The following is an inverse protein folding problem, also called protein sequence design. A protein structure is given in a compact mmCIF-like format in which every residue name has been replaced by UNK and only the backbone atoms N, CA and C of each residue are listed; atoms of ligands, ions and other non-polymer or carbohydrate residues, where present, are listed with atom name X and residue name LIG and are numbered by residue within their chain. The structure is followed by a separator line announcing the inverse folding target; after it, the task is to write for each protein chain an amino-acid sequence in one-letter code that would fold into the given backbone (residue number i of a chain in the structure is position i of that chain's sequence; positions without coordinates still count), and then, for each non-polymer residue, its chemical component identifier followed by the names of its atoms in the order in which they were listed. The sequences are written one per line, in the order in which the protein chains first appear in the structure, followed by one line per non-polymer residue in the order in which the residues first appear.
data_IF_827338023816
#
_entry.id   IF_827338023816
#
_cell.length_a   1.000
_cell.length_b   1.000
_cell.length_c   1.000
_cell.angle_alpha   90.00
_cell.angle_beta   90.00
_cell.angle_gamma   90.00
#
_symmetry.space_group_name_H-M   'P 1'
#
loop_
_entity.id
_entity.type
_entity.pdbx_description
1 polymer ?
#
# COMPACT_ATOMS: atom_id res chain seq x y z
N UNK A 1 -7.98 18.06 -9.35
CA UNK A 1 -8.42 17.07 -8.39
C UNK A 1 -7.26 16.20 -7.44
N UNK A 2 -6.89 16.49 -6.08
CA UNK A 2 -5.69 16.14 -5.56
C UNK A 2 -5.87 14.52 -5.46
N UNK A 3 -5.05 13.92 -5.99
CA UNK A 3 -4.32 12.94 -6.44
C UNK A 3 -3.27 12.50 -4.94
N UNK A 4 -3.14 12.69 -4.00
CA UNK A 4 -1.89 12.94 -2.81
C UNK A 4 -2.56 12.43 -1.94
N UNK A 5 -1.64 11.59 -0.92
CA UNK A 5 -2.28 11.56 0.79
C UNK A 5 -1.27 11.09 1.47
N UNK A 6 -1.29 11.62 2.56
CA UNK A 6 -0.37 11.66 3.80
C UNK A 6 -0.09 10.46 4.61
N UNK A 7 1.26 10.01 4.68
CA UNK A 7 1.29 8.44 5.99
C UNK A 7 2.56 8.81 6.31
N UNK A 8 2.08 8.85 7.82
CA UNK A 8 3.24 8.95 8.43
C UNK A 8 4.63 10.30 8.05
N UNK A 9 4.44 11.64 7.68
CA UNK A 9 5.72 12.26 7.66
C UNK A 9 5.90 12.28 5.90
N UNK A 10 5.16 11.05 5.05
CA UNK A 10 5.84 10.86 3.90
C UNK A 10 4.36 11.51 3.34
N UNK A 11 4.44 12.49 2.12
CA UNK A 11 3.43 12.60 1.16
C UNK A 11 3.74 12.09 -0.21
N UNK A 12 2.47 10.78 -0.30
CA UNK A 12 2.53 10.26 -1.39
C UNK A 12 1.47 11.16 -2.51
N UNK A 13 2.29 10.78 -3.99
CA UNK A 13 1.28 11.41 -5.20
C UNK A 13 0.97 9.88 -5.94
N UNK A 14 -0.05 10.19 -6.53
CA UNK A 14 -0.92 8.79 -7.45
C UNK A 14 -0.48 9.66 -9.09
N UNK A 15 0.01 9.12 -9.65
CA UNK A 15 0.22 9.01 -11.14
C UNK A 15 -0.07 8.07 -11.83
N UNK A 16 -1.21 8.53 -13.25
CA UNK A 16 -1.93 7.58 -13.64
C UNK A 16 -1.36 7.74 -15.16
N UNK A 17 -0.85 6.28 -15.54
CA UNK A 17 0.56 6.13 -16.60
C UNK A 17 0.12 5.49 -17.67
N UNK A 18 0.32 5.45 -19.04
CA UNK A 18 -0.14 4.50 -19.88
C UNK A 18 0.11 2.90 -19.35
N UNK A 19 -0.26 1.82 -20.16
CA UNK A 19 -0.54 0.56 -19.34
C UNK A 19 1.39 0.10 -19.71
N UNK A 20 1.94 1.04 -20.70
CA UNK A 20 3.20 0.57 -21.40
C UNK A 20 4.40 0.99 -21.00
N UNK A 21 4.07 2.20 -19.71
CA UNK A 21 4.90 3.05 -19.37
C UNK A 21 6.31 2.32 -18.32
N UNK A 22 7.16 2.65 -18.86
CA UNK A 22 8.52 1.82 -18.17
C UNK A 22 8.32 2.37 -16.49
N UNK A 23 7.70 2.93 -15.93
CA UNK A 23 7.23 2.76 -14.57
C UNK A 23 6.36 1.55 -13.91
N UNK A 24 5.63 0.78 -14.58
CA UNK A 24 4.92 -0.04 -14.65
C UNK A 24 5.39 -1.23 -14.98
N UNK A 25 7.28 -1.40 -14.12
CA UNK A 25 7.76 -2.62 -14.33
C UNK A 25 8.77 -2.59 -13.18
N UNK A 26 8.21 -3.83 -12.35
CA UNK A 26 8.36 -4.39 -11.39
C UNK A 26 9.95 -4.54 -11.22
N UNK A 27 10.25 -4.92 -9.79
CA UNK A 27 12.01 -4.86 -9.54
C UNK A 27 12.54 -6.71 -9.87
N UNK A 28 11.66 -7.29 -10.93
CA UNK A 28 12.03 -8.39 -11.63
C UNK A 28 11.82 -8.24 -12.72
N UNK A 29 11.58 -7.44 -13.88
CA UNK A 29 11.56 -6.92 -14.86
C UNK A 29 9.90 -7.41 -15.55
N UNK A 30 9.11 -7.78 -14.71
CA UNK A 30 7.77 -7.71 -15.33
C UNK A 30 6.64 -7.15 -15.07
N UNK A 31 6.09 -6.78 -15.93
CA UNK A 31 4.94 -5.65 -16.62
C UNK A 31 4.03 -5.92 -15.16
N UNK A 32 3.82 -4.94 -14.46
CA UNK A 32 2.07 -4.90 -13.63
C UNK A 32 1.38 -3.93 -13.86
N UNK A 33 0.49 -3.78 -13.15
CA UNK A 33 -0.47 -2.75 -12.99
C UNK A 33 -0.66 -1.47 -12.14
N UNK A 34 0.56 -1.79 -11.22
CA UNK A 34 0.78 -0.31 -10.56
C UNK A 34 2.39 -0.73 -10.12
N UNK A 35 2.84 0.42 -9.88
CA UNK A 35 4.25 0.25 -8.76
C UNK A 35 4.29 1.18 -7.92
N UNK A 36 5.53 1.33 -6.65
CA UNK A 36 5.16 1.83 -5.39
C UNK A 36 6.96 2.57 -5.73
N UNK A 37 7.18 3.75 -6.06
CA UNK A 37 7.97 4.37 -5.64
C UNK A 37 8.65 5.15 -4.23
N UNK A 38 9.56 4.12 -3.92
CA UNK A 38 9.55 4.53 -2.34
C UNK A 38 10.32 6.24 -2.11
N UNK A 39 11.48 6.07 -3.31
CA UNK A 39 12.77 7.51 -3.22
C UNK A 39 11.53 8.48 -3.60
N UNK A 40 10.49 8.19 -4.66
CA UNK A 40 10.24 9.29 -4.92
C UNK A 40 8.62 9.67 -4.48
N UNK A 41 7.87 9.04 -3.34
CA UNK A 41 6.82 9.07 -3.12
C UNK A 41 5.58 9.38 -3.73
N UNK A 42 5.93 7.91 -5.21
CA UNK A 42 5.44 8.08 -5.94
C UNK A 42 4.54 6.53 -6.24
N UNK A 43 3.11 6.63 -6.31
CA UNK A 43 2.47 5.43 -6.79
C UNK A 43 2.02 5.72 -8.44
N UNK A 44 2.70 4.61 -9.33
CA UNK A 44 2.12 4.64 -10.47
C UNK A 44 0.99 3.25 -10.63
N UNK A 45 0.13 4.20 -11.91
CA UNK A 45 -0.98 2.95 -11.98
C UNK A 45 -1.35 3.59 -13.14
N UNK A 46 -1.72 2.15 -13.97
CA UNK A 46 -1.97 1.93 -15.17
C UNK A 46 -3.41 2.75 -15.24
N UNK A 47 -3.57 3.68 -16.52
CA UNK A 47 -4.94 4.28 -16.68
C UNK A 47 -5.98 3.57 -17.18
N UNK A 48 -5.53 2.11 -17.17
CA UNK A 48 -6.66 1.29 -18.27
C UNK A 48 -7.41 0.42 -17.46
N UNK A 49 -7.42 0.70 -16.09
CA UNK A 49 -8.12 -0.06 -15.00
C UNK A 49 -9.40 0.29 -15.04
N UNK A 50 -10.48 -1.02 -15.13
CA UNK A 50 -11.78 -0.94 -14.12
C UNK A 50 -11.62 -0.69 -12.78
N UNK A 51 -13.11 0.19 -12.41
CA UNK A 51 -13.42 0.43 -11.22
C UNK A 51 -13.02 -0.72 -10.06
N UNK A 52 -13.37 -2.12 -10.43
CA UNK A 52 -12.82 -2.51 -9.48
C UNK A 52 -11.69 -3.01 -9.35
N UNK A 53 -11.26 -3.19 -10.37
CA UNK A 53 -9.29 -3.39 -10.48
C UNK A 53 -8.89 -2.52 -9.84
N UNK A 54 -9.05 -1.32 -10.01
CA UNK A 54 -8.32 0.22 -9.89
C UNK A 54 -8.67 0.07 -7.95
N UNK A 55 -9.55 -0.08 -7.47
CA UNK A 55 -9.91 -0.61 -5.90
C UNK A 55 -8.95 -1.27 -5.42
N UNK A 56 -8.96 -2.56 -5.88
CA UNK A 56 -8.38 -3.39 -5.59
C UNK A 56 -6.69 -3.63 -5.31
N UNK A 57 -6.00 -3.05 -6.70
CA UNK A 57 -4.62 -2.24 -7.20
C UNK A 57 -4.65 -1.31 -6.39
N UNK A 58 -5.35 -0.52 -6.30
CA UNK A 58 -4.73 0.80 -5.08
C UNK A 58 -4.84 0.55 -3.77
N UNK A 59 -5.43 -0.85 -2.81
CA UNK A 59 -5.34 -0.87 -1.77
C UNK A 59 -3.98 -1.91 -1.83
N UNK A 60 -3.75 -2.49 -2.85
CA UNK A 60 -2.46 -3.10 -2.65
C UNK A 60 -1.31 -2.15 -2.94
N UNK A 61 -1.32 -1.14 -3.42
CA UNK A 61 -0.32 -0.30 -3.34
C UNK A 61 -0.15 0.39 -1.95
N UNK A 62 -1.31 0.83 -1.64
CA UNK A 62 -1.39 1.86 -0.25
C UNK A 62 -0.74 1.09 0.79
N UNK A 63 -0.83 -0.63 0.74
CA UNK A 63 -0.64 -1.03 1.24
C UNK A 63 1.30 -1.52 1.61
N UNK A 64 1.79 -1.14 0.72
CA UNK A 64 3.43 -0.80 0.17
C UNK A 64 3.46 0.57 1.05
N UNK A 65 2.74 1.70 0.41
CA UNK A 65 2.58 2.77 1.34
C UNK A 65 2.77 2.85 2.89
N UNK A 66 1.92 1.97 3.36
CA UNK A 66 1.62 1.94 5.02
C UNK A 66 3.12 1.09 5.23
N UNK A 67 3.25 0.45 4.84
CA UNK A 67 4.53 -0.51 5.37
C UNK A 67 5.59 0.24 5.45
N UNK A 68 5.93 0.57 4.28
CA UNK A 68 6.86 1.78 4.31
C UNK A 68 7.30 3.37 5.01
N UNK A 69 6.03 3.95 5.08
CA UNK A 69 5.84 5.48 5.73
C UNK A 69 5.79 5.13 6.85
N UNK A 70 5.24 3.73 7.75
CA UNK A 70 4.99 3.55 9.15
C UNK A 70 6.48 2.74 9.89
N UNK A 71 7.56 2.54 8.57
CA UNK A 71 8.40 1.65 9.12
C UNK A 71 8.50 -0.25 9.58
N UNK A 72 7.25 -0.25 9.21
CA UNK A 72 6.76 -2.18 8.75
C UNK A 72 7.34 -2.71 8.08
N UNK A 73 8.67 -2.52 7.38
CA UNK A 73 9.06 -3.08 6.68
C UNK A 73 10.08 -3.90 7.06
N UNK A 74 11.13 -3.55 8.05
CA UNK A 74 11.76 -3.73 9.16
C UNK A 74 11.50 -4.95 9.71
N UNK A 75 10.45 -4.15 10.25
CA UNK A 75 9.90 -5.33 11.78
C UNK A 75 9.56 -6.31 10.84
N UNK A 76 8.66 -6.47 9.34
CA UNK A 76 8.47 -7.60 9.15
C UNK A 76 9.45 -8.61 8.46
N UNK A 77 10.46 -7.77 7.61
CA UNK A 77 12.09 -8.45 7.81
C UNK A 77 12.95 -9.20 8.96
N UNK A 78 12.91 -9.02 9.79
CA UNK A 78 13.23 -9.52 10.90
C UNK A 78 12.13 -11.02 11.37
N UNK A 79 10.68 -11.23 10.82
CA UNK A 79 10.08 -12.14 10.84
C UNK A 79 10.56 -13.66 10.27
N UNK A 80 10.90 -13.15 9.27
CA UNK A 80 11.40 -13.75 7.49
C UNK A 80 12.32 -13.73 7.31
N UNK A 81 12.59 -15.02 6.66
CA UNK A 81 13.69 -15.39 6.53
C UNK A 81 14.11 -14.43 4.87
N UNK A 82 15.49 -13.91 4.84
CA UNK A 82 15.79 -12.76 3.63
C UNK A 82 15.08 -13.40 1.84
N UNK A 83 15.21 -14.81 2.10
CA UNK A 83 14.90 -15.29 0.43
C UNK A 83 12.93 -14.95 0.58
N UNK A 84 12.23 -14.94 1.63
CA UNK A 84 10.94 -14.64 1.67
C UNK A 84 10.78 -13.31 1.77
N UNK A 85 11.58 -12.05 2.15
CA UNK A 85 11.04 -10.78 2.04
C UNK A 85 10.26 -10.23 1.40
N UNK A 86 10.34 -10.33 -0.31
CA UNK A 86 9.31 -10.23 -1.46
C UNK A 86 8.38 -10.89 -1.07
N UNK A 87 7.74 -11.46 -1.15
CA UNK A 87 6.45 -12.76 -0.95
C UNK A 87 5.92 -12.27 0.31
N UNK A 88 6.47 -11.89 1.78
CA UNK A 88 6.19 -11.59 2.72
C UNK A 88 5.55 -10.22 2.14
N UNK A 89 6.09 -9.03 2.03
CA UNK A 89 5.46 -7.53 1.70
C UNK A 89 4.31 -8.14 0.87
N UNK A 90 4.55 -8.84 -0.02
CA UNK A 90 3.10 -8.81 -1.24
C UNK A 90 2.44 -9.46 -0.59
N UNK A 91 2.56 -10.80 0.28
CA UNK A 91 1.79 -10.84 1.03
C UNK A 91 0.38 -10.01 1.62
N UNK A 92 1.41 -8.92 2.49
CA UNK A 92 0.00 -8.02 3.74
C UNK A 92 -0.23 -7.48 2.76
N UNK A 93 0.58 -6.83 0.96
CA UNK A 93 -0.25 -6.02 0.42
C UNK A 93 -1.51 -6.89 0.05
N UNK A 94 -1.94 -8.00 -0.53
CA UNK A 94 -2.55 -8.77 -0.82
C UNK A 94 -3.49 -9.10 0.28
N UNK A 95 -2.94 -9.48 1.20
CA UNK A 95 -4.05 -9.21 2.50
C UNK A 95 -5.15 -8.13 2.99
N UNK A 96 -4.36 -6.59 2.82
CA UNK A 96 -5.14 -5.54 3.28
C UNK A 96 -6.17 -5.72 1.44
N UNK A 97 -5.95 -5.64 0.07
CA UNK A 97 -6.44 -5.61 -1.03
C UNK A 97 -7.64 -6.53 -1.13
N UNK A 98 -7.51 -8.09 -0.43
CA UNK A 98 -8.37 -8.55 -0.42
C UNK A 98 -9.50 -8.76 0.95
N UNK A 99 -8.84 -8.53 1.82
CA UNK A 99 -10.02 -8.76 3.23
C UNK A 99 -10.14 -7.40 3.72
N UNK A 100 -9.33 -6.00 3.44
CA UNK A 100 -8.96 -4.60 4.26
C UNK A 100 -10.77 -4.07 4.38
N UNK A 101 -11.05 -3.58 2.91
CA UNK A 101 -12.52 -3.71 3.26
C UNK A 101 -13.60 -4.52 3.50
N UNK A 102 -13.74 -5.60 3.71
CA UNK A 102 -14.32 -7.04 4.33
C UNK A 102 -14.27 -6.65 6.16
N UNK A 103 -13.12 -6.17 6.45
CA UNK A 103 -13.05 -6.46 7.70
C UNK A 103 -13.32 -4.96 8.53
N UNK A 104 -12.84 -3.64 7.75
CA UNK A 104 -13.56 -2.32 8.23
C UNK A 104 -15.53 -2.54 7.73
N UNK A 105 -16.15 -3.04 6.72
CA UNK A 105 -17.71 -3.43 7.00
C UNK A 105 -17.84 -3.99 8.18
N UNK A 106 -17.56 -4.96 7.87
CA UNK A 106 -18.07 -5.56 9.08
C UNK A 106 -18.04 -4.64 10.64
N UNK A 107 -17.02 -4.83 10.78
CA UNK A 107 -16.35 -3.13 12.07
C UNK A 107 -17.65 -2.35 11.71
N UNK A 108 -17.91 -2.11 10.99
CA UNK A 108 -18.94 -0.73 11.41
C UNK A 108 -20.38 -1.02 11.47
N UNK A 109 -20.85 -3.04 10.77
CA UNK A 109 -22.31 -3.27 10.49
C UNK A 109 -21.92 -3.58 11.84
N UNK A 110 -21.17 -4.30 12.90
CA UNK A 110 -20.76 -4.69 14.42
C UNK A 110 -21.26 -3.52 15.17
N UNK A 111 -20.50 -2.12 14.69
CA UNK A 111 -20.37 -1.34 16.46
C UNK A 111 -20.67 0.23 15.94
N UNK A 112 -21.78 0.17 14.56
CA UNK A 112 -22.23 1.34 14.21
C UNK A 112 -22.01 2.58 14.61
N UNK A 113 -21.93 3.52 15.12
CA UNK A 113 -21.88 4.66 15.52
C UNK A 113 -20.64 4.72 16.45
N UNK A 114 -20.23 4.01 17.17
CA UNK A 114 -19.31 3.36 18.07
C UNK A 114 -17.64 3.46 17.50
N UNK A 115 -18.00 3.18 16.22
CA UNK A 115 -16.89 2.71 14.85
C UNK A 115 -16.19 3.75 14.77
N UNK A 116 -14.39 3.86 15.36
CA UNK A 116 -13.67 4.87 15.16
C UNK A 116 -12.23 4.23 14.70
N UNK A 117 -11.98 5.00 13.19
CA UNK A 117 -10.63 4.58 12.54
C UNK A 117 -9.67 5.32 13.44
N UNK A 118 -8.41 4.56 14.16
CA UNK A 118 -7.14 4.90 14.97
C UNK A 118 -6.46 5.32 13.99
N UNK A 119 -5.68 6.42 14.30
CA UNK A 119 -4.31 6.42 13.68
C UNK A 119 -3.52 5.91 13.97
N UNK A 120 -2.44 5.33 13.69
CA UNK A 120 -1.28 4.37 14.92
C UNK A 120 -0.56 5.83 15.11
N UNK A 121 -0.27 5.46 16.60
CA UNK A 121 0.41 6.95 16.85
C UNK A 121 2.13 6.28 16.85
N UNK A 122 2.59 7.42 15.97
CA UNK A 122 4.52 6.96 15.63
C UNK A 122 5.39 7.95 16.89
N UNK A 123 5.46 7.51 17.93
CA UNK A 123 6.47 7.71 18.69
C UNK A 123 7.98 7.57 17.92
N UNK A 124 8.29 8.39 17.56
CA UNK A 124 9.94 8.61 16.86
C UNK A 124 10.93 8.11 17.64
N UNK A 125 10.82 7.31 18.78
CA UNK A 125 11.30 6.49 19.46
C UNK A 125 12.70 5.20 19.32
N UNK A 126 12.08 4.53 18.73
CA UNK A 126 12.14 2.94 18.23
C UNK A 126 12.92 2.91 16.83
N UNK A 127 13.20 4.00 16.18
CA UNK A 127 14.68 3.84 14.89
C UNK A 127 15.55 4.37 15.35
N UNK A 128 16.71 3.70 16.42
CA UNK A 128 17.83 4.26 16.20
C UNK A 128 18.47 2.71 16.90
#
# INVERSE_FOLDING_TARGET
MFKEFYINGDWWKIVFVNPWDKHLVDRTGEITLATSDYSEKIVFISESLNKELLTHVFLHELGHCIMFSCGLLFELHKMVKREFWIQAEEWVCNFIANYGCFAIKIARDVLGNDFICIEPAWDGANVA
#
